data_IF_471164486014
#
_entry.id   IF_471164486014
#
_cell.length_a   1.000
_cell.length_b   1.000
_cell.length_c   1.000
_cell.angle_alpha   90.00
_cell.angle_beta   90.00
_cell.angle_gamma   90.00
#
_symmetry.space_group_name_H-M   'P 1'
#
loop_
_entity.id
_entity.type
_entity.pdbx_description
1 polymer ?
#
# COMPACT_ATOMS: atom_id res chain seq x y z
N UNK A 1 1.34 2.81 -1.03
CA UNK A 1 0.98 3.76 -2.58
C UNK A 1 0.29 3.64 -3.36
N UNK A 2 -0.40 2.71 -3.55
CA UNK A 2 -1.97 3.31 -4.63
C UNK A 2 -2.78 4.04 -4.26
N UNK A 3 -2.93 4.00 -2.60
CA UNK A 3 -3.61 4.50 -2.23
C UNK A 3 -3.87 6.48 -2.69
N UNK A 4 -2.39 6.86 -3.05
CA UNK A 4 -1.82 7.80 -3.74
C UNK A 4 -2.07 7.71 -5.30
N UNK A 5 -2.10 6.83 -5.89
CA UNK A 5 -2.61 7.19 -7.18
C UNK A 5 -3.60 6.91 -7.83
N UNK A 6 -5.10 7.80 -6.94
CA UNK A 6 -5.68 8.30 -7.38
C UNK A 6 -5.88 9.71 -8.34
N UNK A 7 -5.64 9.34 -9.53
CA UNK A 7 -5.77 10.16 -10.52
C UNK A 7 -5.86 9.46 -11.71
N UNK A 8 -7.19 9.39 -12.18
CA UNK A 8 -7.84 8.20 -13.14
C UNK A 8 -8.14 9.88 -14.14
N UNK A 9 -7.32 9.73 -15.68
CA UNK A 9 -7.83 10.74 -16.75
C UNK A 9 -8.89 10.99 -16.71
N UNK A 10 -9.12 12.16 -16.72
CA UNK A 10 -10.12 13.08 -17.16
C UNK A 10 -11.13 14.10 -15.65
N UNK A 11 -11.36 13.63 -14.77
CA UNK A 11 -12.44 14.61 -13.71
C UNK A 11 -11.61 14.12 -12.44
N UNK A 12 -11.72 15.96 -11.73
CA UNK A 12 -11.77 15.89 -10.40
C UNK A 12 -12.66 14.98 -9.53
N UNK A 13 -11.65 14.17 -8.93
CA UNK A 13 -12.22 12.81 -8.26
C UNK A 13 -11.29 12.34 -7.19
N UNK A 14 -11.70 12.68 -5.65
CA UNK A 14 -11.95 12.12 -4.39
C UNK A 14 -10.51 11.68 -4.20
N UNK A 15 -9.31 11.77 -4.01
CA UNK A 15 -8.23 10.98 -3.75
C UNK A 15 -7.88 11.55 -2.31
N UNK A 16 -6.77 10.69 -1.80
CA UNK A 16 -6.66 10.85 -0.37
C UNK A 16 -6.68 12.05 -0.01
N UNK A 17 -5.72 13.30 -0.33
CA UNK A 17 -6.21 14.89 -0.09
C UNK A 17 -7.24 15.28 0.37
N UNK A 18 -8.27 15.27 -0.60
CA UNK A 18 -9.94 14.97 -1.05
C UNK A 18 -10.65 14.61 0.40
N UNK A 19 -10.26 13.36 0.56
CA UNK A 19 -10.52 12.80 1.78
C UNK A 19 -10.36 13.24 2.81
N UNK A 20 -8.90 13.29 3.33
CA UNK A 20 -8.55 14.10 4.45
C UNK A 20 -9.08 15.49 4.66
N UNK A 21 -9.52 16.24 3.78
CA UNK A 21 -10.14 17.47 3.64
C UNK A 21 -11.45 17.28 3.68
N UNK A 22 -12.17 17.08 3.12
CA UNK A 22 -13.61 16.93 3.12
C UNK A 22 -14.17 16.07 4.03
N UNK A 23 -13.93 14.99 4.83
CA UNK A 23 -14.06 14.21 5.58
C UNK A 23 -13.61 14.47 6.93
N UNK A 24 -12.83 15.66 7.00
CA UNK A 24 -11.96 16.09 8.30
C UNK A 24 -11.43 15.35 9.07
N UNK A 25 -10.41 14.11 8.30
CA UNK A 25 -9.76 13.23 8.99
C UNK A 25 -8.40 13.86 9.26
N UNK A 26 -8.18 13.58 11.14
CA UNK A 26 -6.81 13.64 10.85
C UNK A 26 -5.72 12.50 10.68
N UNK A 27 -4.88 12.14 9.66
CA UNK A 27 -4.10 11.26 9.81
C UNK A 27 -3.00 11.21 10.72
N UNK A 28 -3.11 10.58 12.16
CA UNK A 28 -2.21 10.28 13.22
C UNK A 28 -0.61 9.97 12.51
N UNK A 29 -0.66 8.97 11.72
CA UNK A 29 0.39 8.23 11.68
C UNK A 29 0.27 7.41 10.21
N UNK A 30 1.30 7.35 9.32
CA UNK A 30 1.78 7.01 8.21
C UNK A 30 2.61 6.59 7.98
N UNK A 31 3.88 5.18 7.61
CA UNK A 31 5.07 4.94 7.49
C UNK A 31 5.76 5.99 6.57
N UNK A 32 5.03 6.31 5.35
CA UNK A 32 5.41 6.78 4.30
C UNK A 32 5.27 8.44 3.70
N UNK A 33 4.31 8.89 4.78
CA UNK A 33 3.49 10.03 4.57
C UNK A 33 3.92 11.39 5.87
N UNK A 34 4.19 10.16 7.40
CA UNK A 34 4.70 11.01 8.28
C UNK A 34 6.26 11.17 8.59
N UNK A 35 6.20 12.82 8.79
CA UNK A 35 7.66 13.08 9.40
C UNK A 35 7.83 12.62 11.00
N UNK A 36 7.59 11.32 11.39
CA UNK A 36 8.05 11.39 12.50
C UNK A 36 9.12 10.09 12.67
N UNK A 37 10.23 10.01 13.68
CA UNK A 37 11.08 9.16 13.89
C UNK A 37 10.10 7.92 14.75
N UNK A 38 11.09 7.01 14.76
CA UNK A 38 10.50 5.79 15.56
C UNK A 38 10.19 5.71 17.02
N UNK A 39 10.64 6.79 17.85
CA UNK A 39 10.42 7.14 18.97
C UNK A 39 9.06 7.70 19.05
N UNK A 40 8.85 8.69 18.26
CA UNK A 40 7.59 9.59 18.60
C UNK A 40 6.43 8.63 17.80
N UNK A 41 6.52 7.84 16.99
CA UNK A 41 5.86 6.55 16.16
C UNK A 41 5.86 6.06 17.83
N UNK A 42 6.61 5.64 18.13
CA UNK A 42 5.96 4.83 19.78
C UNK A 42 5.34 4.95 20.77
N UNK A 43 5.80 6.54 21.22
CA UNK A 43 4.67 7.40 22.16
C UNK A 43 3.44 7.39 21.03
N UNK A 44 3.08 7.49 19.92
CA UNK A 44 1.97 7.82 19.46
C UNK A 44 1.35 6.42 19.78
N UNK A 45 1.78 5.54 19.58
CA UNK A 45 1.12 4.02 19.80
C UNK A 45 0.80 3.97 21.34
N UNK A 46 1.64 4.00 22.40
CA UNK A 46 1.58 4.18 23.57
C UNK A 46 0.53 4.96 24.00
N UNK A 47 -0.01 6.37 23.42
CA UNK A 47 -1.26 6.80 23.92
C UNK A 47 -2.87 6.37 23.10
N UNK A 48 -2.40 5.97 22.25
CA UNK A 48 -3.64 5.04 21.58
C UNK A 48 -3.69 4.17 22.38
N UNK A 49 -2.88 2.87 22.89
CA UNK A 49 -3.30 2.32 23.61
C UNK A 49 -3.66 2.44 24.90
N UNK A 50 -3.10 3.73 25.94
CA UNK A 50 -3.50 4.37 26.80
C UNK A 50 -5.00 4.87 26.59
N UNK A 51 -5.66 5.27 25.56
CA UNK A 51 -6.97 5.53 25.32
C UNK A 51 -6.50 7.35 25.34
N UNK A 52 -5.14 8.00 25.42
CA UNK A 52 -5.43 9.48 25.07
C UNK A 52 -5.30 9.88 24.29
N UNK A 53 -5.31 9.16 23.41
CA UNK A 53 -5.43 9.37 21.72
C UNK A 53 -6.58 8.56 20.83
N UNK A 54 -7.51 9.03 20.20
CA UNK A 54 -8.72 8.33 19.90
C UNK A 54 -7.85 7.23 18.11
N UNK A 55 -8.51 6.50 18.33
CA UNK A 55 -7.91 5.56 16.83
C UNK A 55 -9.57 5.53 15.96
N UNK A 56 -9.90 5.98 15.28
CA UNK A 56 -10.94 6.06 14.60
C UNK A 56 -11.27 5.10 13.38
N UNK A 57 -9.95 5.00 12.60
CA UNK A 57 -10.08 3.87 11.60
C UNK A 57 -7.97 3.42 11.42
N UNK A 58 -8.10 1.81 11.62
CA UNK A 58 -6.78 1.28 11.69
C UNK A 58 -6.94 0.66 10.25
N UNK A 59 -6.10 1.72 9.50
CA UNK A 59 -5.83 0.62 7.68
C UNK A 59 -4.29 -0.30 8.32
N UNK A 60 -4.36 -1.42 7.95
CA UNK A 60 -3.16 -2.50 8.07
C UNK A 60 -3.09 -2.92 6.49
N UNK A 61 -1.83 -2.81 5.88
CA UNK A 61 -0.87 -3.03 5.10
C UNK A 61 0.26 -3.86 4.75
N UNK A 62 -0.15 -5.26 4.25
CA UNK A 62 0.66 -6.48 3.91
C UNK A 62 0.10 -7.24 5.45
N UNK A 63 0.93 -8.46 5.16
CA UNK A 63 0.82 -10.01 5.61
C UNK A 63 1.10 -9.82 7.22
N UNK A 64 -0.24 -10.43 7.92
CA UNK A 64 0.69 -10.46 9.60
C UNK A 64 1.68 -11.35 9.53
N UNK A 65 2.94 -11.78 10.06
CA UNK A 65 4.01 -12.44 10.09
C UNK A 65 3.95 -13.09 11.32
N UNK A 66 4.09 -14.35 11.42
CA UNK A 66 3.97 -15.03 12.75
C UNK A 66 5.51 -15.77 12.77
N UNK A 67 6.61 -16.04 11.99
CA UNK A 67 7.53 -16.43 11.42
C UNK A 67 8.45 -15.80 12.61
N UNK A 68 9.99 -16.35 13.44
CA UNK A 68 9.97 -18.08 13.27
C UNK A 68 9.17 -18.49 14.18
N UNK A 69 8.68 -19.91 14.09
CA UNK A 69 8.38 -20.68 15.07
C UNK A 69 7.08 -19.62 15.91
N UNK A 70 6.10 -19.02 15.80
CA UNK A 70 4.95 -18.57 16.13
C UNK A 70 5.44 -17.49 16.94
N UNK A 71 6.77 -17.09 16.72
CA UNK A 71 7.61 -15.60 17.45
C UNK A 71 6.91 -14.37 16.90
N UNK A 72 7.04 -14.01 15.60
CA UNK A 72 6.84 -13.17 14.79
C UNK A 72 7.86 -12.36 15.18
N UNK A 73 8.85 -13.06 15.17
CA UNK A 73 10.12 -11.84 15.26
C UNK A 73 10.95 -12.26 14.03
N UNK A 74 10.54 -12.33 12.96
CA UNK A 74 10.69 -11.69 11.21
C UNK A 74 10.36 -10.42 10.82
N UNK A 75 9.18 -9.97 11.81
CA UNK A 75 8.66 -8.74 11.67
C UNK A 75 8.95 -7.86 12.98
N UNK A 76 9.69 -7.15 13.10
CA UNK A 76 9.65 -6.18 14.17
C UNK A 76 9.44 -4.65 14.34
N UNK A 77 9.27 -4.02 15.55
CA UNK A 77 8.92 -2.76 15.61
C UNK A 77 10.06 -2.69 17.05
N UNK A 78 11.02 -1.90 17.42
CA UNK A 78 11.79 -1.54 18.92
C UNK A 78 11.71 -2.90 19.42
N UNK A 79 12.20 -4.11 19.06
CA UNK A 79 12.48 -5.51 19.36
C UNK A 79 11.18 -5.93 19.62
N UNK A 80 10.14 -5.36 19.32
CA UNK A 80 8.69 -6.24 19.93
C UNK A 80 8.32 -6.83 18.33
N UNK A 81 7.49 -8.02 18.38
CA UNK A 81 7.03 -8.66 17.15
C UNK A 81 5.89 -7.49 16.96
N UNK A 82 5.78 -6.91 15.45
CA UNK A 82 4.83 -5.85 15.02
C UNK A 82 3.79 -6.62 14.82
N UNK A 83 3.01 -7.78 14.89
CA UNK A 83 1.86 -8.54 15.01
C UNK A 83 1.17 -8.27 16.43
N UNK A 84 1.86 -8.06 17.68
CA UNK A 84 0.96 -7.80 18.67
C UNK A 84 0.82 -6.66 19.02
N UNK A 85 1.37 -5.42 18.25
CA UNK A 85 1.26 -4.08 18.59
C UNK A 85 0.21 -3.75 17.35
N UNK A 86 -0.24 -4.47 16.42
CA UNK A 86 -1.43 -4.71 15.70
C UNK A 86 -2.29 -4.83 16.06
N UNK A 87 -2.69 -6.41 16.99
CA UNK A 87 -3.54 -7.08 17.61
C UNK A 87 -3.92 -5.71 18.35
N UNK A 88 -2.60 -4.84 19.14
CA UNK A 88 -3.31 -4.41 20.68
C UNK A 88 -3.96 -2.94 19.92
N UNK A 89 -3.42 -2.49 18.60
CA UNK A 89 -4.02 -1.56 17.72
C UNK A 89 -5.52 -1.62 17.40
N UNK A 90 -5.85 -2.64 16.75
CA UNK A 90 -7.36 -3.37 16.57
C UNK A 90 -7.75 -2.89 17.65
N UNK A 91 -7.80 -3.68 18.71
CA UNK A 91 -8.59 -3.36 20.06
C UNK A 91 -8.80 -2.47 20.38
N UNK A 92 -8.24 -1.10 20.14
CA UNK A 92 -8.62 0.31 20.60
C UNK A 92 -9.35 1.20 18.87
N UNK A 93 -8.82 -0.14 17.86
CA UNK A 93 -9.68 1.03 16.51
C UNK A 93 -11.30 0.89 16.81
N UNK A 94 -11.72 1.86 16.61
CA UNK A 94 -13.41 1.75 15.49
C UNK A 94 -13.85 0.96 14.95
N UNK A 95 -12.92 1.00 14.02
CA UNK A 95 -13.18 0.33 12.43
C UNK A 95 -11.84 0.23 12.29
N UNK A 96 -11.12 -1.34 11.83
CA UNK A 96 -10.38 -2.39 11.48
C UNK A 96 -10.27 -2.40 9.82
N UNK A 97 -9.38 -1.76 8.70
CA UNK A 97 -9.45 -2.12 7.54
C UNK A 97 -8.20 -2.89 6.91
N UNK A 98 -8.41 -4.04 6.51
CA UNK A 98 -7.35 -4.80 5.61
C UNK A 98 -6.93 -4.28 4.46
N UNK A 99 -6.03 -3.67 4.03
CA UNK A 99 -5.86 -2.45 3.03
C UNK A 99 -5.07 -3.74 2.04
N UNK A 100 -5.91 -4.25 1.13
CA UNK A 100 -5.08 -5.22 0.17
C UNK A 100 -5.36 -6.50 0.83
N UNK A 101 -4.73 -7.42 -0.58
CA UNK A 101 -5.13 -9.21 -0.34
C UNK A 101 -4.06 -9.80 1.11
N UNK A 102 -3.11 -8.85 0.90
CA UNK A 102 -1.79 -9.63 1.97
C UNK A 102 -2.76 -9.09 3.84
N UNK A 103 -2.81 -8.35 3.81
CA UNK A 103 -3.74 -8.08 4.88
C UNK A 103 -5.14 -9.15 5.60
N UNK A 104 -5.93 -8.69 4.27
CA UNK A 104 -7.29 -9.88 4.29
C UNK A 104 -6.98 -10.93 4.41
N UNK A 105 -5.87 -11.58 3.69
CA UNK A 105 -5.78 -12.84 3.39
C UNK A 105 -4.37 -13.64 3.61
N UNK A 106 -3.84 -12.56 3.58
CA UNK A 106 -1.71 -13.36 3.67
C UNK A 106 -1.30 -13.27 2.34
N UNK A 107 -2.33 -13.22 1.57
CA UNK A 107 -1.83 -13.08 0.22
C UNK A 107 -0.13 -14.03 0.08
N UNK A 108 0.20 -13.49 -1.01
CA UNK A 108 1.41 -13.94 -1.92
C UNK A 108 2.45 -15.06 -0.30
N UNK A 109 2.98 -14.12 0.70
CA UNK A 109 3.41 -14.51 1.73
C UNK A 109 2.68 -15.66 2.58
N UNK A 110 1.54 -16.23 2.44
CA UNK A 110 0.80 -16.58 3.11
C UNK A 110 0.61 -18.04 2.24
N UNK A 111 0.84 -17.99 0.88
CA UNK A 111 1.28 -19.13 -0.14
C UNK A 111 2.07 -20.08 0.22
N UNK A 112 2.12 -21.49 -0.31
CA UNK A 112 2.91 -22.37 -0.10
C UNK A 112 4.19 -21.93 -0.73
N UNK A 113 5.49 -22.37 0.46
CA UNK A 113 5.45 -23.00 1.60
C UNK A 113 5.04 -22.19 3.17
N UNK A 114 4.77 -21.28 3.00
CA UNK A 114 4.85 -20.02 4.01
C UNK A 114 5.76 -20.29 4.98
N UNK A 115 7.04 -19.71 4.24
CA UNK A 115 8.19 -19.64 5.50
C UNK A 115 8.13 -18.77 6.47
N UNK A 116 7.39 -17.06 6.38
CA UNK A 116 7.50 -16.95 7.75
C UNK A 116 6.13 -17.06 8.04
N UNK A 117 5.10 -17.90 8.05
CA UNK A 117 4.11 -18.13 9.04
C UNK A 117 3.01 -16.89 8.87
N UNK A 118 2.65 -15.98 7.75
CA UNK A 118 2.13 -15.24 7.43
C UNK A 118 0.95 -15.97 7.18
N UNK A 119 0.33 -15.06 7.48
CA UNK A 119 -1.73 -14.32 7.62
C UNK A 119 -2.18 -13.18 7.54
N UNK A 120 -3.64 -13.28 7.00
CA UNK A 120 -4.32 -11.90 7.13
C UNK A 120 -4.58 -11.61 8.62
N UNK A 121 -5.59 -10.82 9.14
CA UNK A 121 -5.81 -10.25 10.00
C UNK A 121 -7.08 -11.41 10.38
N UNK A 122 -8.13 -12.00 9.63
CA UNK A 122 -8.87 -12.34 9.89
C UNK A 122 -9.60 -13.49 9.38
N UNK A 123 -8.24 -14.11 8.59
CA UNK A 123 -8.36 -14.90 7.56
C UNK A 123 -6.75 -15.63 7.00
N UNK A 124 -6.62 -16.57 6.67
CA UNK A 124 -5.25 -17.50 6.08
C UNK A 124 -6.06 -17.86 4.49
N UNK A 125 -5.48 -17.39 3.65
CA UNK A 125 -6.44 -17.54 2.82
C UNK A 125 -8.08 -17.76 2.42
N UNK A 126 -8.38 -19.03 2.39
CA UNK A 126 -9.87 -19.11 2.52
C UNK A 126 -10.70 -19.08 3.62
N UNK A 127 -9.71 -19.60 4.22
CA UNK A 127 -9.85 -20.10 5.97
C UNK A 127 -10.15 -18.86 7.05
N UNK A 128 -11.64 -18.76 7.44
CA UNK A 128 -11.16 -18.09 8.50
C UNK A 128 -10.66 -18.30 9.79
N UNK A 129 -9.74 -17.22 10.79
CA UNK A 129 -8.61 -17.38 11.51
C UNK A 129 -7.78 -16.16 11.33
N UNK A 130 -6.72 -16.24 11.14
CA UNK A 130 -5.74 -15.37 11.01
C UNK A 130 -5.25 -14.49 12.70
N UNK A 131 -4.78 -13.34 12.71
CA UNK A 131 -4.22 -12.74 13.81
C UNK A 131 -5.28 -12.62 15.12
N UNK A 132 -6.16 -12.63 14.49
CA UNK A 132 -7.67 -11.86 15.02
C UNK A 132 -8.65 -13.28 15.63
N UNK A 133 -8.88 -13.58 14.54
CA UNK A 133 -9.55 -15.02 14.74
C UNK A 133 -11.08 -14.21 14.31
N UNK A 134 -11.81 -15.80 13.83
CA UNK A 134 -13.28 -15.06 13.25
C UNK A 134 -14.29 -14.18 14.20
N UNK A 135 -14.39 -14.70 15.05
CA UNK A 135 -15.46 -13.99 16.15
C UNK A 135 -15.13 -12.92 16.73
N UNK A 136 -13.87 -12.08 16.18
CA UNK A 136 -13.03 -10.59 16.22
C UNK A 136 -14.33 -9.90 16.21
N UNK A 137 -14.45 -8.54 16.86
CA UNK A 137 -15.21 -7.87 16.45
C UNK A 137 -14.23 -6.13 16.41
N UNK A 138 -14.38 -5.21 16.00
CA UNK A 138 -14.17 -3.83 16.36
C UNK A 138 -15.07 -2.78 17.57
N UNK A 139 -14.63 -2.05 18.00
CA UNK A 139 -15.20 -1.13 18.81
C UNK A 139 -16.91 -0.81 18.18
N UNK A 140 -17.28 -0.70 16.77
CA UNK A 140 -18.18 -0.35 15.93
C UNK A 140 -19.07 -1.40 16.11
N UNK A 141 -18.67 -2.98 16.10
CA UNK A 141 -19.46 -4.34 16.27
C UNK A 141 -19.33 -4.96 14.77
N UNK A 142 -18.14 -4.83 14.25
CA UNK A 142 -18.28 -5.06 12.55
C UNK A 142 -16.80 -6.11 12.72
N UNK A 143 -16.62 -6.79 11.67
CA UNK A 143 -15.18 -7.74 12.05
C UNK A 143 -14.47 -7.15 10.82
N UNK A 144 -13.33 -7.66 10.72
CA UNK A 144 -12.70 -6.73 9.94
C UNK A 144 -12.78 -6.60 8.39
N UNK A 145 -12.73 -5.12 7.54
CA UNK A 145 -13.12 -4.72 6.53
C UNK A 145 -12.80 -5.12 5.30
N UNK A 146 -12.63 -6.12 4.87
CA UNK A 146 -11.27 -6.41 3.64
C UNK A 146 -11.32 -5.61 2.48
N UNK A 147 -10.66 -4.51 2.21
CA UNK A 147 -10.51 -3.77 1.00
C UNK A 147 -9.18 -4.86 0.24
N UNK A 148 -9.71 -5.75 -0.47
CA UNK A 148 -8.73 -6.99 -1.17
C UNK A 148 -8.62 -6.63 -2.45
N UNK A 149 -6.71 -6.73 -2.80
CA UNK A 149 -6.36 -6.54 -3.88
C UNK A 149 -4.96 -6.76 -4.21
N UNK A 150 -4.14 -6.18 -5.45
CA UNK A 150 -2.43 -6.47 -5.38
C UNK A 150 -2.41 -5.79 -6.09
N UNK A 151 -2.11 -4.50 -5.81
CA UNK A 151 -2.81 -3.77 -4.87
C UNK A 151 -4.12 -3.68 -4.80
N UNK A 152 -4.97 -2.99 -3.88
CA UNK A 152 -6.26 -2.47 -4.09
C UNK A 152 -6.66 -1.33 -4.34
N UNK A 153 -7.72 -1.13 -5.24
CA UNK A 153 -7.71 0.15 -5.76
C UNK A 153 -8.16 1.18 -4.82
N UNK A 154 -7.64 2.30 -5.47
CA UNK A 154 -7.43 3.92 -4.74
C UNK A 154 -8.83 4.16 -4.36
N UNK A 155 -9.97 4.38 -5.34
CA UNK A 155 -11.10 4.48 -5.04
C UNK A 155 -11.94 3.68 -4.19
N UNK A 156 -11.87 2.80 -4.33
CA UNK A 156 -11.72 1.45 -3.46
C UNK A 156 -11.87 1.90 -1.92
N UNK A 157 -10.46 1.60 -1.86
CA UNK A 157 -10.14 2.25 -0.62
C UNK A 157 -10.70 3.10 0.40
N UNK A 158 -10.69 4.62 -0.74
CA UNK A 158 -11.25 5.88 -0.04
C UNK A 158 -12.65 5.52 -0.11
N UNK A 159 -13.59 4.98 -0.49
CA UNK A 159 -14.88 5.18 -0.42
C UNK A 159 -15.22 4.40 0.33
N UNK A 160 -14.63 3.19 0.67
CA UNK A 160 -14.76 2.07 1.97
C UNK A 160 -14.69 2.96 3.14
N UNK A 161 -13.66 3.64 3.51
CA UNK A 161 -13.25 4.61 4.44
C UNK A 161 -14.62 5.84 4.38
N UNK A 162 -14.80 6.59 3.57
CA UNK A 162 -16.01 7.85 3.72
C UNK A 162 -17.15 7.01 4.05
N UNK A 163 -17.32 5.69 3.69
CA UNK A 163 -18.90 5.32 4.06
C UNK A 163 -19.09 4.86 5.35
N UNK A 164 -17.50 4.21 5.95
CA UNK A 164 -17.78 3.90 7.32
C UNK A 164 -17.89 5.18 8.15
N UNK A 165 -17.16 6.01 7.93
CA UNK A 165 -17.14 7.52 8.69
C UNK A 165 -18.39 8.22 8.34
N UNK A 166 -19.26 8.02 7.22
CA UNK A 166 -20.79 8.47 7.24
C UNK A 166 -21.68 7.99 8.15
N UNK A 167 -21.13 6.47 8.95
CA UNK A 167 -21.97 5.89 9.83
C UNK A 167 -23.00 5.00 8.40
N UNK A 168 -22.72 4.99 7.47
CA UNK A 168 -23.43 4.46 6.22
C UNK A 168 -23.62 2.57 6.22
N UNK A 169 -24.96 2.00 6.57
CA UNK A 169 -25.27 0.60 6.81
C UNK A 169 -23.39 -0.07 5.77
N UNK A 170 -23.08 -1.06 5.49
CA UNK A 170 -21.80 -1.38 5.35
C UNK A 170 -22.03 -3.08 5.04
N UNK A 171 -22.78 -3.33 4.04
CA UNK A 171 -23.37 -5.01 3.88
C UNK A 171 -21.67 -5.49 3.69
N UNK A 172 -21.28 -6.48 4.14
CA UNK A 172 -20.59 -7.46 4.08
C UNK A 172 -20.50 -8.78 3.56
N UNK A 173 -19.72 -9.15 2.26
CA UNK A 173 -19.97 -11.26 2.35
C UNK A 173 -19.54 -11.24 3.50
N UNK A 174 -19.36 -13.05 3.10
CA UNK A 174 -18.78 -14.37 3.96
C UNK A 174 -17.28 -14.31 3.89
N UNK A 175 -16.60 -12.99 3.06
CA UNK A 175 -14.91 -13.20 2.94
C UNK A 175 -15.01 -11.33 3.77
N UNK A 176 -15.51 -10.94 4.46
CA UNK A 176 -15.73 -9.66 4.79
C UNK A 176 -15.49 -8.24 4.00
N UNK A 177 -16.06 -8.77 3.04
CA UNK A 177 -15.53 -7.55 1.75
C UNK A 177 -16.76 -6.53 1.56
N UNK A 178 -16.87 -5.64 1.38
CA UNK A 178 -17.73 -4.30 1.24
C UNK A 178 -18.56 -5.09 -0.12
N UNK A 179 -19.83 -4.91 0.11
CA UNK A 179 -20.76 -5.14 -1.29
C UNK A 179 -21.27 -4.05 -2.23
N UNK A 180 -20.38 -3.00 -1.32
CA UNK A 180 -20.97 -1.98 -2.40
C UNK A 180 -19.75 -1.24 -3.02
N UNK A 181 -18.63 -1.36 -2.90
CA UNK A 181 -17.35 -1.82 -3.61
C UNK A 181 -16.66 -2.79 -3.82
N UNK A 182 -16.12 -3.08 -5.22
CA UNK A 182 -16.08 -4.11 -6.08
C UNK A 182 -15.13 -5.03 -5.80
N UNK A 183 -14.51 -5.66 -6.10
CA UNK A 183 -13.45 -6.77 -6.03
C UNK A 183 -12.85 -6.54 -7.42
N UNK A 184 -12.96 -5.39 -8.18
CA UNK A 184 -12.30 -5.44 -9.27
C UNK A 184 -12.93 -4.19 -10.06
N UNK A 185 -11.90 -3.82 -10.98
CA UNK A 185 -12.00 -2.54 -11.31
C UNK A 185 -13.59 -2.10 -12.27
N UNK A 186 -14.22 -3.08 -12.22
CA UNK A 186 -15.71 -3.14 -12.36
C UNK A 186 -17.10 -2.27 -11.75
N UNK A 187 -17.20 -1.84 -11.74
CA UNK A 187 -18.08 -1.19 -10.87
C UNK A 187 -19.51 -2.23 -10.79
N UNK A 188 -20.16 -1.60 -9.51
CA UNK A 188 -21.20 -2.84 -8.66
C UNK A 188 -22.49 -2.71 -9.75
N UNK A 189 -22.46 -2.47 -11.14
CA UNK A 189 -23.68 -2.26 -11.75
C UNK A 189 -23.12 -3.37 -12.70
N UNK A 190 -22.08 -3.63 -12.80
CA UNK A 190 -21.91 -4.94 -13.99
C UNK A 190 -21.11 -6.34 -13.78
N UNK A 191 -21.63 -7.13 -13.17
CA UNK A 191 -21.15 -8.47 -12.77
C UNK A 191 -20.46 -9.33 -14.11
N UNK A 192 -19.46 -8.12 -14.64
CA UNK A 192 -18.64 -9.05 -15.82
C UNK A 192 -17.70 -9.85 -15.20
N UNK A 193 -17.09 -10.16 -13.63
CA UNK A 193 -15.85 -11.07 -13.33
C UNK A 193 -16.33 -11.97 -12.26
N UNK A 194 -16.64 -13.11 -12.58
CA UNK A 194 -16.09 -14.45 -11.32
C UNK A 194 -14.93 -14.62 -10.24
N UNK A 195 -14.08 -13.91 -11.03
CA UNK A 195 -12.82 -13.85 -10.05
C UNK A 195 -12.73 -12.92 -8.93
N UNK A 196 -13.52 -12.02 -8.66
CA UNK A 196 -14.21 -11.11 -7.60
C UNK A 196 -14.81 -12.24 -6.30
N UNK A 197 -14.73 -13.40 -6.57
CA UNK A 197 -15.93 -14.51 -6.12
C UNK A 197 -14.58 -15.28 -5.17
N UNK A 198 -13.35 -15.21 -5.65
CA UNK A 198 -12.24 -16.01 -5.35
C UNK A 198 -11.16 -15.05 -4.17
N UNK A 199 -10.89 -15.77 -2.79
CA UNK A 199 -9.71 -15.13 -1.78
C UNK A 199 -8.58 -15.68 -2.45
N UNK A 200 -7.45 -14.21 -1.91
CA UNK A 200 -6.25 -14.78 -1.82
C UNK A 200 -5.38 -14.30 -3.32
N UNK A 201 -6.55 -14.63 -4.68
CA UNK A 201 -5.79 -14.44 -5.98
C UNK A 201 -5.74 -12.69 -6.58
N UNK A 202 -4.78 -12.86 -7.09
CA UNK A 202 -4.48 -11.93 -7.62
C UNK A 202 -5.48 -11.40 -8.70
N UNK A 203 -6.66 -10.15 -8.81
CA UNK A 203 -7.67 -10.40 -9.72
C UNK A 203 -6.55 -9.92 -11.08
N UNK A 204 -6.96 -11.12 -11.79
CA UNK A 204 -6.62 -11.18 -13.56
C UNK A 204 -7.86 -10.31 -14.00
N UNK A 205 -8.27 -9.81 -13.68
CA UNK A 205 -10.05 -9.03 -14.16
C UNK A 205 -10.24 -9.99 -15.64
N UNK A 206 -10.27 -9.11 -16.58
CA UNK A 206 -10.93 -9.96 -17.94
C UNK A 206 -9.59 -9.86 -18.64
N UNK A 207 -8.39 -9.48 -18.04
CA UNK A 207 -6.88 -10.58 -18.87
C UNK A 207 -6.84 -11.71 -18.76
N UNK A 208 -7.65 -12.74 -18.29
CA UNK A 208 -7.68 -14.03 -18.21
C UNK A 208 -6.69 -14.94 -19.40
N UNK A 209 -5.46 -15.54 -18.66
CA UNK A 209 -5.05 -16.78 -19.60
C UNK A 209 -4.31 -16.37 -20.83
N UNK A 210 -4.91 -15.40 -21.77
CA UNK A 210 -4.67 -14.61 -22.96
C UNK A 210 -2.95 -13.67 -22.63
N UNK A 211 -2.48 -13.58 -21.38
CA UNK A 211 -1.22 -13.01 -21.27
C UNK A 211 0.21 -14.12 -21.68
N UNK A 212 0.84 -14.19 -21.93
CA UNK A 212 1.43 -12.81 -23.01
C UNK A 212 0.46 -12.44 -24.43
N UNK A 213 -0.02 -11.08 -24.35
CA UNK A 213 -1.20 -11.08 -25.59
C UNK A 213 -0.14 -11.19 -27.12
N UNK A 214 -0.90 -11.67 -27.93
CA UNK A 214 0.01 -11.66 -29.02
C UNK A 214 -0.33 -10.64 -30.01
N UNK A 215 -0.33 -9.04 -28.97
CA UNK A 215 -0.45 -7.63 -29.70
C UNK A 215 0.30 -7.24 -28.48
N UNK A 216 1.39 -6.23 -28.70
CA UNK A 216 1.49 -5.26 -27.96
C UNK A 216 0.72 -4.47 -27.02
N UNK A 217 1.23 -4.13 -26.11
CA UNK A 217 0.05 -3.52 -24.60
C UNK A 217 0.48 -2.28 -24.92
N UNK A 218 1.49 -1.66 -25.10
CA UNK A 218 1.52 -0.26 -25.90
C UNK A 218 1.44 0.16 -27.34
N UNK A 219 0.60 1.12 -28.20
CA UNK A 219 0.63 1.41 -28.68
C UNK A 219 1.50 2.60 -28.74
N UNK A 220 2.73 2.62 -29.90
CA UNK A 220 3.55 3.97 -29.69
C UNK A 220 2.94 5.12 -30.86
N UNK A 221 2.29 6.16 -30.25
CA UNK A 221 1.78 6.86 -30.53
C UNK A 221 2.88 7.94 -30.89
N UNK A 222 2.91 7.82 -32.24
CA UNK A 222 4.35 9.29 -32.53
C UNK A 222 3.81 10.47 -32.74
N UNK A 223 4.14 10.95 -31.54
CA UNK A 223 4.01 12.32 -31.21
C UNK A 223 4.28 13.21 -32.32
N UNK A 224 3.84 14.07 -32.93
CA UNK A 224 4.25 14.55 -34.06
C UNK A 224 5.35 16.06 -33.51
N UNK A 225 6.31 15.60 -34.26
CA UNK A 225 7.23 16.20 -33.94
C UNK A 225 7.27 17.98 -34.10
N UNK A 226 7.55 18.40 -32.68
CA UNK A 226 7.25 19.77 -32.03
C UNK A 226 8.51 20.03 -32.44
N UNK A 227 9.21 21.01 -33.26
CA UNK A 227 10.40 21.67 -33.21
C UNK A 227 10.41 22.12 -31.94
N UNK A 228 11.42 21.49 -30.86
CA UNK A 228 11.86 22.66 -29.92
C UNK A 228 12.66 23.43 -30.12
N UNK A 229 12.64 24.75 -29.81
CA UNK A 229 13.36 25.92 -30.45
C UNK A 229 14.71 25.98 -29.46
N UNK A 230 15.81 25.84 -30.38
CA UNK A 230 17.13 25.26 -29.90
C UNK A 230 17.28 27.11 -29.11
N UNK A 231 16.96 26.88 -27.99
CA UNK A 231 17.49 28.20 -26.91
C UNK A 231 18.70 28.34 -26.38
N UNK A 232 19.54 27.62 -26.85
CA UNK A 232 21.22 28.02 -26.18
C UNK A 232 22.07 28.14 -27.40
N UNK A 233 22.71 29.34 -27.72
CA UNK A 233 23.75 29.95 -28.15
C UNK A 233 25.25 29.02 -28.18
N UNK A 234 25.84 28.27 -28.86
CA UNK A 234 27.26 28.07 -28.17
C UNK A 234 27.89 28.85 -27.77
N UNK A 235 28.50 28.26 -26.60
CA UNK A 235 29.60 28.96 -25.43
C UNK A 235 30.59 29.04 -25.91
N UNK A 236 31.19 30.08 -26.19
CA UNK A 236 32.65 30.40 -26.86
C UNK A 236 33.76 29.11 -25.76
N UNK A 237 34.84 28.86 -26.60
CA UNK A 237 36.02 27.92 -25.93
C UNK A 237 36.75 28.68 -25.44
N UNK A 238 37.02 28.96 -23.56
CA UNK A 238 37.80 29.21 -22.75
C UNK A 238 39.07 29.04 -22.99
N UNK A 239 39.86 29.84 -23.70
CA UNK A 239 41.66 29.30 -23.94
C UNK A 239 41.99 29.01 -23.16
N UNK A 240 42.97 27.68 -23.56
CA UNK A 240 43.99 27.45 -22.36
C UNK A 240 44.82 28.48 -22.73
N UNK A 241 45.51 28.48 -21.33
CA UNK A 241 46.77 29.30 -21.29
C UNK A 241 48.07 28.76 -21.22
N UNK A 242 49.07 28.53 -22.07
CA UNK A 242 49.57 27.79 -22.41
C UNK A 242 50.98 28.32 -21.14
N UNK A 243 51.32 27.26 -19.94
CA UNK A 243 52.38 27.45 -19.04
C UNK A 243 53.66 26.86 -19.67
N UNK A 244 55.25 28.00 -19.58
CA UNK A 244 56.21 27.99 -19.46
C UNK A 244 56.83 27.34 -19.33
N UNK A 245 58.01 26.75 -20.82
CA UNK A 245 58.74 25.69 -20.26
C UNK A 245 59.88 26.19 -19.35
N UNK A 246 60.19 24.67 -19.08
CA UNK A 246 61.44 24.50 -18.09
C UNK A 246 61.93 23.38 -18.57
N UNK A 247 63.45 23.31 -19.46
CA UNK A 247 63.96 22.35 -19.80
C UNK A 247 65.38 22.39 -18.39
N UNK A 248 65.38 21.13 -18.16
CA UNK A 248 66.90 20.58 -17.50
C UNK A 248 66.77 19.57 -16.49
N UNK A 249 67.84 18.53 -16.74
CA UNK A 249 68.90 18.10 -15.96
C UNK A 249 68.43 16.82 -15.23
N UNK A 250 69.25 16.23 -15.65
CA UNK A 250 69.86 14.64 -15.61
C UNK A 250 69.92 14.24 -14.27
N UNK A 251 70.19 12.61 -14.61
CA UNK A 251 70.88 11.53 -14.01
C UNK A 251 69.90 10.44 -12.90
N UNK A 252 69.58 9.44 -13.20
CA UNK A 252 70.97 8.13 -13.27
C UNK A 252 70.49 7.26 -11.72
N UNK A 253 70.27 6.42 -11.68
CA UNK A 253 70.87 4.76 -11.38
C UNK A 253 69.95 4.40 -9.73
N UNK A 254 69.73 3.15 -9.96
CA UNK A 254 70.45 2.22 -8.83
C UNK A 254 68.80 2.10 -8.03
N UNK A 255 68.73 0.52 -7.62
CA UNK A 255 67.41 -0.17 -6.71
C UNK A 255 66.75 -1.22 -7.18
#
# INVERSE_FOLDING_TARGET
MAILGAEGPGKAGYNLLDFLEDEHVRLLWHPSLSETSPREAAALIARILAGEEELTILCVEGSIINGPHGSGMYDTFNGRPKRDIIRALCDRATYVIAMGTCSAYGGIPAAPPNPSESCGLQFTNEQPGGLLGPEWRSQAGLPVINVAGCPADARTMIKTMSLVLEGLPLELDKFNRPLTVGPCLSDGISKRCGTAQKVGYACVGCIGAKFPLSKPLFRQVALPQRELPVLIPPREPIFMIPGPDTAGGGAACHG
#
